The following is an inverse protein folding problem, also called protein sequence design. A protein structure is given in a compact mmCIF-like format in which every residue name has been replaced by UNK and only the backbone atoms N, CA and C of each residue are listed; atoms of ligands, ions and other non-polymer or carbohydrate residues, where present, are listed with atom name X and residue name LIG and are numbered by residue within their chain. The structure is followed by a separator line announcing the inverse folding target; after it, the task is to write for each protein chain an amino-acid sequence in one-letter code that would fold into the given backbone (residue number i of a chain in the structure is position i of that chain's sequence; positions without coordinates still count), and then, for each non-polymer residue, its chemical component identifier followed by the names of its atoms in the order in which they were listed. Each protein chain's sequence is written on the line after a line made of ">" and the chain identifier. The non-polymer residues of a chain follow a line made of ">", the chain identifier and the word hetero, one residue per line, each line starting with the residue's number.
data_IF_543599513162
#
_entry.id   IF_543599513162
#
_cell.length_a   1.000
_cell.length_b   1.000
_cell.length_c   1.000
_cell.angle_alpha   90.00
_cell.angle_beta   90.00
_cell.angle_gamma   90.00
#
_symmetry.space_group_name_H-M   'P 1'
#
loop_
_entity.id
_entity.type
_entity.pdbx_description
1 polymer ?
#
# COMPACT_ATOMS: atom_id res chain seq x y z
N UNK A 1 -28.28 10.22 0.07
CA UNK A 1 -26.66 10.68 -0.16
C UNK A 1 -25.74 11.62 -0.98
N UNK A 2 -24.86 12.15 -0.69
CA UNK A 2 -24.02 12.69 -2.33
C UNK A 2 -23.32 11.57 -2.19
N UNK A 3 -23.00 11.48 -3.24
CA UNK A 3 -21.68 10.04 -4.31
C UNK A 3 -20.18 10.63 -3.17
N UNK A 4 -19.68 9.36 -2.72
CA UNK A 4 -18.53 10.01 -2.10
C UNK A 4 -17.64 10.60 -3.41
N UNK A 5 -16.83 11.24 -2.96
CA UNK A 5 -16.10 11.75 -3.75
C UNK A 5 -14.47 11.31 -3.39
N UNK A 6 -13.65 10.57 -3.66
CA UNK A 6 -12.39 10.15 -2.97
C UNK A 6 -11.30 11.45 -3.15
N UNK A 7 -11.73 12.20 -4.05
CA UNK A 7 -10.43 13.41 -4.53
C UNK A 7 -11.25 14.87 -3.90
N UNK A 8 -11.93 14.34 -3.15
CA UNK A 8 -12.71 15.75 -2.32
C UNK A 8 -12.24 16.30 -1.17
N UNK A 9 -11.50 15.23 -0.29
CA UNK A 9 -10.68 15.22 0.89
C UNK A 9 -9.30 14.63 0.95
N UNK A 10 -8.92 15.67 1.46
CA UNK A 10 -7.37 14.93 1.55
C UNK A 10 -6.41 15.35 3.12
N UNK A 11 -6.08 14.46 4.35
CA UNK A 11 -5.85 12.97 3.87
C UNK A 11 -7.42 12.77 3.76
N UNK A 12 -7.65 11.37 2.99
CA UNK A 12 -8.57 10.42 3.03
C UNK A 12 -8.10 9.49 4.23
N UNK A 13 -9.25 9.11 4.93
CA UNK A 13 -8.91 8.10 5.76
C UNK A 13 -10.09 6.82 6.23
N UNK A 14 -9.84 5.91 5.65
CA UNK A 14 -10.35 4.56 5.55
C UNK A 14 -9.71 3.79 7.07
N UNK A 15 -11.06 3.72 7.86
CA UNK A 15 -10.67 2.42 9.18
C UNK A 15 -11.96 1.94 9.43
N UNK A 16 -11.69 0.82 10.31
CA UNK A 16 -12.65 -0.09 10.65
C UNK A 16 -11.79 -2.14 10.87
N UNK A 17 -12.84 -2.94 11.38
CA UNK A 17 -11.87 -4.08 11.51
C UNK A 17 -11.89 -4.85 10.13
N UNK A 18 -10.37 -5.69 10.67
CA UNK A 18 -9.89 -6.37 9.60
C UNK A 18 -11.18 -7.56 8.85
N UNK A 19 -11.88 -7.77 9.58
CA UNK A 19 -13.00 -8.67 9.46
C UNK A 19 -14.49 -8.37 10.33
N UNK A 20 -15.41 -8.24 9.40
CA UNK A 20 -16.81 -8.37 10.33
C UNK A 20 -16.72 -9.79 10.33
N UNK A 21 -16.81 -9.78 12.14
CA UNK A 21 -17.00 -10.90 13.05
C UNK A 21 -18.43 -11.57 13.58
N UNK A 22 -18.85 -11.08 14.53
CA UNK A 22 -20.00 -10.79 14.49
C UNK A 22 -20.95 -9.09 14.55
N UNK A 23 -22.16 -9.17 14.57
CA UNK A 23 -22.68 -7.65 14.69
C UNK A 23 -22.14 -7.12 15.74
N UNK A 24 -22.02 -7.10 16.95
CA UNK A 24 -21.66 -6.20 17.93
C UNK A 24 -20.72 -6.39 17.92
N UNK A 25 -19.63 -6.69 17.41
CA UNK A 25 -18.44 -6.39 17.11
C UNK A 25 -18.07 -5.06 16.23
N UNK A 26 -19.00 -5.73 15.08
CA UNK A 26 -18.91 -4.80 13.52
C UNK A 26 -19.49 -3.35 14.16
N UNK A 27 -20.48 -3.27 14.85
CA UNK A 27 -21.28 -2.17 14.52
C UNK A 27 -20.13 -1.34 16.14
N UNK A 28 -20.09 -1.61 17.43
CA UNK A 28 -19.42 -1.30 18.14
C UNK A 28 -18.03 -0.59 18.07
N UNK A 29 -17.59 -0.93 16.73
CA UNK A 29 -16.07 -1.10 16.42
C UNK A 29 -16.94 0.36 15.17
N UNK A 30 -16.98 0.46 14.72
CA UNK A 30 -17.56 1.56 13.53
C UNK A 30 -18.25 2.53 14.59
N UNK A 31 -18.84 2.63 15.32
CA UNK A 31 -19.57 3.43 16.20
C UNK A 31 -18.52 4.23 17.13
N UNK A 32 -17.73 3.58 17.58
CA UNK A 32 -16.02 4.13 18.27
C UNK A 32 -15.05 5.14 17.45
N UNK A 33 -14.89 4.23 16.22
CA UNK A 33 -14.02 4.64 15.22
C UNK A 33 -15.06 6.04 14.86
N UNK A 34 -15.93 6.41 14.66
CA UNK A 34 -16.86 7.61 13.77
C UNK A 34 -17.01 8.47 15.23
N UNK A 35 -17.31 8.18 16.29
CA UNK A 35 -16.92 9.16 17.31
C UNK A 35 -15.50 10.04 17.59
N UNK A 36 -14.43 9.77 16.95
CA UNK A 36 -13.47 10.49 16.74
C UNK A 36 -13.51 11.59 15.90
N UNK A 37 -14.08 11.64 14.75
CA UNK A 37 -14.49 12.33 13.83
C UNK A 37 -13.14 12.50 12.74
N UNK A 38 -12.23 11.68 12.71
CA UNK A 38 -10.98 11.73 12.09
C UNK A 38 -11.54 10.61 10.80
N UNK A 39 -12.59 9.38 10.54
CA UNK A 39 -12.99 8.90 9.89
C UNK A 39 -13.54 9.00 9.01
N UNK A 40 -13.17 9.19 7.53
CA UNK A 40 -14.08 9.25 6.37
C UNK A 40 -15.13 8.12 5.98
N UNK A 41 -14.34 6.95 5.64
CA UNK A 41 -14.59 5.60 5.09
C UNK A 41 -15.06 4.65 6.23
N UNK A 42 -15.84 3.93 6.87
CA UNK A 42 -15.82 2.34 7.50
C UNK A 42 -15.60 1.49 6.55
N UNK A 43 -14.59 0.58 7.15
CA UNK A 43 -14.41 -1.07 6.61
C UNK A 43 -14.56 -1.48 6.98
N UNK A 44 -14.65 -3.18 6.65
CA UNK A 44 -15.15 -4.44 7.13
C UNK A 44 -14.46 -5.68 6.06
N UNK A 45 -13.58 -6.20 6.19
CA UNK A 45 -13.38 -7.65 5.10
C UNK A 45 -14.66 -8.77 5.74
N UNK A 46 -15.39 -8.46 4.60
CA UNK A 46 -16.54 -9.31 4.70
C UNK A 46 -16.21 -11.17 4.02
N UNK A 47 -15.26 -10.73 2.60
CA UNK A 47 -15.14 -12.21 2.11
C UNK A 47 -13.13 -12.36 2.54
N UNK A 48 -12.51 -13.30 2.93
CA UNK A 48 -10.92 -13.38 3.64
C UNK A 48 -10.34 -14.47 2.74
N UNK A 49 -9.56 -14.28 1.66
CA UNK A 49 -8.88 -14.95 0.74
C UNK A 49 -7.80 -15.87 1.85
N UNK A 50 -7.97 -17.07 1.98
CA UNK A 50 -6.94 -17.39 2.72
C UNK A 50 -6.07 -18.43 2.12
N UNK A 51 -4.49 -18.66 2.64
CA UNK A 51 -3.46 -19.44 2.00
C UNK A 51 -3.97 -20.62 2.55
N UNK A 52 -4.54 -20.86 3.74
CA UNK A 52 -4.55 -22.29 4.95
C UNK A 52 -5.80 -22.67 4.95
N UNK A 53 -6.72 -23.58 4.47
CA UNK A 53 -7.77 -24.05 4.26
C UNK A 53 -8.09 -24.34 6.03
N UNK A 54 -9.32 -24.21 6.46
CA UNK A 54 -9.73 -23.93 7.75
C UNK A 54 -9.51 -22.99 8.72
N UNK A 55 -8.79 -21.77 7.94
CA UNK A 55 -8.80 -20.64 8.72
C UNK A 55 -10.28 -19.96 8.38
N UNK A 56 -10.51 -18.87 9.59
CA UNK A 56 -11.69 -17.93 9.24
C UNK A 56 -11.87 -17.02 7.92
N UNK A 57 -12.54 -17.40 6.80
CA UNK A 57 -12.89 -17.36 5.45
C UNK A 57 -14.21 -15.61 5.63
N UNK A 58 -14.53 -15.13 6.21
CA UNK A 58 -14.99 -14.05 6.32
C UNK A 58 -17.16 -14.26 6.71
N UNK A 59 -17.72 -13.84 7.19
CA UNK A 59 -19.51 -14.27 7.34
C UNK A 59 -20.19 -14.16 6.22
N UNK A 60 -19.48 -13.62 4.88
CA UNK A 60 -20.13 -13.36 3.84
C UNK A 60 -21.46 -11.95 3.81
N UNK A 61 -22.57 -12.79 3.35
CA UNK A 61 -23.58 -11.07 3.14
C UNK A 61 -24.31 -10.76 4.24
N UNK A 62 -24.47 -11.74 5.46
CA UNK A 62 -24.43 -10.90 7.19
C UNK A 62 -23.82 -9.96 7.35
N UNK A 63 -22.46 -9.56 7.08
CA UNK A 63 -21.24 -8.60 7.19
C UNK A 63 -21.62 -7.42 6.30
N UNK A 64 -22.24 -8.10 5.12
CA UNK A 64 -22.59 -6.82 4.25
C UNK A 64 -23.94 -5.67 5.22
N UNK A 65 -24.65 -6.62 5.59
CA UNK A 65 -25.68 -6.07 6.38
C UNK A 65 -25.54 -5.20 7.44
N UNK A 66 -24.31 -5.76 8.32
CA UNK A 66 -23.75 -5.19 9.30
C UNK A 66 -23.04 -4.04 9.51
N UNK A 67 -22.31 -4.11 7.95
CA UNK A 67 -21.88 -2.56 7.36
C UNK A 67 -23.23 -1.68 6.97
N UNK A 68 -24.12 -2.00 6.49
CA UNK A 68 -25.30 -1.03 6.09
C UNK A 68 -25.69 -0.62 7.48
N UNK A 69 -25.49 -1.25 8.56
CA UNK A 69 -26.18 -0.82 9.68
C UNK A 69 -25.55 0.22 10.14
N UNK A 70 -24.18 -0.10 10.11
CA UNK A 70 -23.34 0.78 10.83
C UNK A 70 -23.11 2.20 9.64
N UNK A 71 -23.41 2.25 8.66
CA UNK A 71 -23.73 3.39 7.89
C UNK A 71 -25.43 4.38 8.38
N UNK A 72 -25.89 3.45 8.87
CA UNK A 72 -27.44 3.97 9.28
C UNK A 72 -26.83 4.55 10.44
N UNK A 73 -25.88 4.00 11.62
CA UNK A 73 -25.77 4.62 12.55
C UNK A 73 -25.34 5.34 12.98
N UNK A 74 -23.79 5.75 11.98
CA UNK A 74 -22.80 6.79 12.11
C UNK A 74 -22.89 7.73 11.22
N UNK A 75 -24.02 7.49 9.63
CA UNK A 75 -23.76 8.86 8.42
C UNK A 75 -22.24 8.82 7.88
N UNK A 76 -21.61 7.40 8.07
CA UNK A 76 -20.42 7.66 7.30
C UNK A 76 -20.72 6.51 6.18
N UNK A 77 -19.90 6.89 4.88
CA UNK A 77 -20.26 5.69 3.80
C UNK A 77 -18.88 4.49 4.25
N UNK A 78 -19.65 3.61 3.48
CA UNK A 78 -19.23 2.17 3.55
C UNK A 78 -17.97 1.46 2.62
N UNK A 79 -17.17 0.53 3.01
CA UNK A 79 -16.40 -0.12 1.71
C UNK A 79 -15.69 -1.43 2.52
N UNK A 80 -15.74 -2.53 1.63
CA UNK A 80 -15.18 -4.01 1.64
C UNK A 80 -14.38 -4.52 0.22
N UNK A 81 -13.35 -5.26 0.41
CA UNK A 81 -12.68 -5.60 -0.72
C UNK A 81 -14.03 -6.90 -0.75
N UNK A 82 -13.81 -6.84 -2.18
CA UNK A 82 -13.95 -7.83 -3.07
C UNK A 82 -13.10 -8.60 -4.40
N UNK A 83 -13.37 -10.04 -4.27
CA UNK A 83 -12.05 -10.77 -4.95
C UNK A 83 -12.93 -11.80 -6.46
N UNK A 84 -14.62 -11.40 -6.24
CA UNK A 84 -15.40 -11.87 -7.70
C UNK A 84 -16.40 -11.10 -7.77
N UNK A 85 -17.00 -11.42 -9.28
CA UNK A 85 -17.89 -10.75 -9.26
C UNK A 85 -19.59 -10.89 -9.00
N UNK A 86 -19.55 -11.91 -8.12
CA UNK A 86 -20.56 -12.10 -7.02
C UNK A 86 -20.27 -11.13 -6.15
N UNK A 87 -19.30 -11.01 -5.34
CA UNK A 87 -18.67 -10.05 -4.37
C UNK A 87 -19.29 -8.36 -4.77
N UNK A 88 -18.70 -8.17 -6.32
CA UNK A 88 -19.35 -7.24 -6.28
C UNK A 88 -20.79 -6.51 -6.42
N UNK A 89 -21.69 -7.39 -7.24
CA UNK A 89 -22.98 -7.50 -7.13
C UNK A 89 -23.59 -7.52 -5.94
N UNK A 90 -23.39 -8.58 -4.84
CA UNK A 90 -23.70 -8.18 -3.24
C UNK A 90 -23.42 -6.82 -3.06
N UNK A 91 -22.27 -6.35 -3.19
CA UNK A 91 -21.64 -5.18 -2.30
C UNK A 91 -22.66 -4.20 -2.68
N UNK A 92 -23.16 -3.95 -4.31
CA UNK A 92 -23.49 -2.85 -5.14
C UNK A 92 -25.04 -3.02 -4.05
N UNK A 93 -25.61 -4.09 -4.00
CA UNK A 93 -26.98 -4.01 -3.52
C UNK A 93 -27.21 -3.75 -2.14
N UNK A 94 -26.29 -4.26 -1.76
CA UNK A 94 -26.30 -3.50 -0.18
C UNK A 94 -25.68 -2.18 -0.05
N UNK A 95 -25.37 -1.33 -1.19
CA UNK A 95 -25.01 0.06 -1.03
C UNK A 95 -23.60 0.28 -0.85
N UNK A 96 -22.63 -0.79 -0.89
CA UNK A 96 -21.34 0.08 -0.58
C UNK A 96 -20.80 1.26 -1.02
N UNK A 97 -20.28 1.78 -0.48
CA UNK A 97 -19.82 3.04 -1.61
C UNK A 97 -18.27 3.28 -2.09
N UNK A 98 -17.46 2.23 -1.20
CA UNK A 98 -16.19 1.99 -1.74
C UNK A 98 -15.49 0.62 -1.75
N UNK A 99 -15.38 0.22 -2.71
CA UNK A 99 -14.65 -1.43 -2.89
C UNK A 99 -13.54 -1.47 -3.49
N UNK A 100 -12.95 -2.40 -3.28
CA UNK A 100 -11.73 -2.65 -3.56
C UNK A 100 -11.13 -3.85 -3.76
N UNK A 101 -9.99 -4.19 -4.70
CA UNK A 101 -9.47 -5.24 -5.17
C UNK A 101 -8.49 -5.35 -4.42
N UNK A 102 -8.31 -7.13 -4.16
CA UNK A 102 -7.70 -7.40 -2.75
C UNK A 102 -6.21 -7.69 -3.36
N UNK A 103 -5.07 -7.77 -2.51
CA UNK A 103 -4.01 -7.96 -3.41
C UNK A 103 -3.63 -9.33 -3.87
N UNK A 104 -4.35 -10.77 -3.65
CA UNK A 104 -4.26 -11.89 -4.20
C UNK A 104 -4.85 -11.82 -5.34
N UNK A 105 -6.13 -10.79 -5.84
CA UNK A 105 -6.96 -10.72 -6.82
C UNK A 105 -6.28 -9.93 -8.02
N UNK A 106 -5.49 -8.94 -7.39
CA UNK A 106 -4.81 -8.24 -8.32
C UNK A 106 -3.69 -8.84 -9.00
N UNK A 107 -3.20 -9.90 -8.40
CA UNK A 107 -1.95 -10.77 -9.26
C UNK A 107 -2.86 -11.73 -10.67
N UNK A 108 -4.22 -11.38 -10.63
CA UNK A 108 -4.93 -12.72 -11.61
C UNK A 108 -5.98 -11.97 -12.47
N UNK A 109 -5.14 -11.27 -13.93
CA UNK A 109 -6.22 -10.58 -14.90
C UNK A 109 -7.03 -11.09 -14.90
N UNK A 110 -7.54 -12.02 -15.18
CA UNK A 110 -9.01 -12.77 -15.51
C UNK A 110 -9.93 -12.66 -14.18
N UNK A 111 -9.38 -12.48 -13.04
CA UNK A 111 -10.50 -12.31 -11.85
C UNK A 111 -10.61 -10.09 -12.02
N UNK A 112 -9.38 -9.75 -12.10
CA UNK A 112 -9.31 -8.33 -12.29
C UNK A 112 -10.64 -8.14 -13.23
N UNK A 113 -10.47 -8.81 -14.30
CA UNK A 113 -11.69 -8.24 -15.42
C UNK A 113 -12.99 -9.12 -15.20
N UNK A 114 -13.34 -9.79 -14.42
CA UNK A 114 -14.46 -10.58 -13.96
C UNK A 114 -15.08 -8.94 -13.02
N UNK A 115 -14.33 -8.65 -12.11
CA UNK A 115 -14.62 -7.52 -11.15
C UNK A 115 -15.01 -6.24 -11.95
N UNK A 116 -13.76 -5.91 -13.24
CA UNK A 116 -14.64 -4.10 -14.12
C UNK A 116 -15.56 -4.77 -14.62
N UNK A 117 -15.78 -5.62 -15.39
CA UNK A 117 -17.46 -6.39 -16.04
C UNK A 117 -18.17 -6.20 -15.13
N UNK A 118 -18.52 -6.45 -13.98
CA UNK A 118 -19.24 -6.85 -12.61
C UNK A 118 -19.92 -5.18 -12.57
N UNK A 119 -18.56 -4.27 -12.63
CA UNK A 119 -18.61 -2.93 -12.08
C UNK A 119 -19.22 -1.83 -13.33
N UNK A 120 -18.99 -1.99 -14.63
CA UNK A 120 -19.89 -1.72 -15.23
C UNK A 120 -21.12 -0.75 -15.10
N UNK A 121 -20.94 0.72 -15.21
CA UNK A 121 -22.62 1.53 -14.99
C UNK A 121 -22.51 1.27 -13.80
N UNK A 122 -21.61 1.04 -12.39
CA UNK A 122 -21.99 1.25 -10.99
C UNK A 122 -21.19 2.77 -10.46
N UNK A 123 -21.92 3.20 -10.00
CA UNK A 123 -21.66 5.01 -9.60
C UNK A 123 -21.05 4.43 -8.57
N UNK A 124 -19.37 4.04 -8.30
CA UNK A 124 -19.18 3.12 -6.94
C UNK A 124 -17.31 3.75 -7.07
N UNK A 125 -16.70 4.09 -5.86
CA UNK A 125 -15.53 4.26 -6.07
C UNK A 125 -14.62 3.00 -5.57
N UNK A 126 -13.89 2.75 -6.88
CA UNK A 126 -12.93 1.71 -6.82
C UNK A 126 -11.25 1.64 -6.02
N UNK A 127 -10.60 1.09 -5.79
CA UNK A 127 -9.69 1.16 -5.33
C UNK A 127 -9.20 0.11 -5.20
N UNK A 128 -7.59 0.07 -6.22
CA UNK A 128 -6.92 -1.20 -6.35
C UNK A 128 -5.32 -1.33 -5.95
N UNK A 129 -5.77 -2.52 -4.86
CA UNK A 129 -4.64 -2.58 -3.60
C UNK A 129 -2.97 -3.27 -4.87
N UNK A 130 -1.74 -2.87 -4.19
CA UNK A 130 -0.89 -3.55 -5.31
C UNK A 130 -1.13 -5.25 -5.15
N UNK A 131 -0.12 -5.83 -6.27
CA UNK A 131 -0.45 -7.17 -6.45
C UNK A 131 0.78 -7.83 -5.00
N UNK A 132 0.25 -9.31 -4.69
CA UNK A 132 1.13 -9.31 -3.60
C UNK A 132 2.80 -9.21 -4.25
N UNK A 133 3.06 -9.57 -5.03
CA UNK A 133 4.60 -9.52 -6.05
C UNK A 133 4.68 -8.17 -6.28
N UNK A 134 5.78 -7.92 -6.26
CA UNK A 134 6.52 -6.31 -6.67
C UNK A 134 6.37 -6.74 -8.43
N UNK A 135 5.40 -6.59 -9.07
CA UNK A 135 5.08 -6.61 -10.27
C UNK A 135 4.23 -5.04 -10.71
N UNK A 136 4.83 -4.15 -11.41
CA UNK A 136 4.61 -3.10 -11.83
C UNK A 136 3.26 -3.13 -12.92
N UNK A 137 3.49 -4.41 -13.50
CA UNK A 137 2.56 -4.68 -14.96
C UNK A 137 1.43 -4.71 -14.44
N UNK A 138 1.20 -5.66 -13.93
CA UNK A 138 0.22 -6.55 -13.01
C UNK A 138 -0.44 -5.18 -12.51
N UNK A 139 -0.28 -4.05 -11.53
CA UNK A 139 -0.65 -3.30 -11.24
C UNK A 139 -0.78 -2.28 -11.89
N UNK A 140 -0.63 -2.05 -13.03
CA UNK A 140 -1.16 -0.76 -14.03
C UNK A 140 -2.04 -1.35 -15.09
N UNK A 141 -2.27 -3.20 -15.15
CA UNK A 141 -2.66 -3.95 -15.93
C UNK A 141 -4.25 -3.75 -15.40
N UNK A 142 -4.08 -3.85 -13.62
CA UNK A 142 -5.24 -4.16 -13.62
C UNK A 142 -6.24 -2.35 -12.96
N UNK A 143 -5.44 -1.60 -13.41
CA UNK A 143 -6.43 -0.09 -13.47
C UNK A 143 -6.90 0.08 -15.13
N UNK A 144 -5.98 -0.81 -15.76
CA UNK A 144 -6.50 -0.17 -17.25
C UNK A 144 -7.89 -0.83 -17.71
N UNK A 145 -7.64 -2.42 -17.16
CA UNK A 145 -8.85 -2.92 -17.29
C UNK A 145 -10.23 -2.25 -16.35
N UNK A 146 -10.46 -1.49 -15.54
CA UNK A 146 -11.03 -0.58 -14.93
C UNK A 146 -11.64 0.58 -15.55
N UNK A 147 -10.48 1.18 -15.92
CA UNK A 147 -10.35 2.52 -16.95
C UNK A 147 -11.82 1.88 -18.53
N UNK A 148 -11.03 0.92 -19.04
CA UNK A 148 -11.77 0.27 -20.35
C UNK A 148 -13.01 -0.37 -20.02
N UNK A 149 -13.01 -0.85 -18.75
CA UNK A 149 -14.69 -0.89 -18.21
C UNK A 149 -16.06 0.69 -18.05
N UNK A 150 -14.91 1.51 -17.90
CA UNK A 150 -15.81 3.03 -17.88
C UNK A 150 -15.57 3.01 -16.65
N UNK A 151 -14.95 2.50 -16.01
CA UNK A 151 -14.81 3.18 -13.76
C UNK A 151 -13.80 4.59 -13.96
N UNK A 152 -14.46 5.38 -13.38
CA UNK A 152 -13.89 6.77 -13.20
C UNK A 152 -13.67 7.17 -12.37
N UNK A 153 -14.04 6.85 -10.72
CA UNK A 153 -13.97 7.32 -9.44
C UNK A 153 -12.78 6.22 -9.06
N UNK A 154 -11.66 5.65 -9.57
CA UNK A 154 -10.38 5.08 -9.17
C UNK A 154 -9.47 5.44 -8.56
N UNK A 155 -9.00 4.85 -7.03
CA UNK A 155 -7.30 4.69 -6.44
C UNK A 155 -6.78 3.93 -6.62
N UNK A 156 -5.66 4.24 -5.60
CA UNK A 156 -4.37 2.71 -5.39
C UNK A 156 -4.44 2.40 -3.98
N UNK A 157 -4.01 1.14 -4.07
CA UNK A 157 -3.99 0.81 -2.26
C UNK A 157 -2.54 0.54 -2.54
N UNK A 158 -1.54 0.95 -1.82
CA UNK A 158 -0.47 0.34 -1.51
C UNK A 158 -0.18 -0.04 -0.18
N UNK A 159 0.19 -1.31 -0.24
CA UNK A 159 0.37 -2.70 0.95
C UNK A 159 1.40 -3.22 1.55
N UNK A 160 2.42 -2.72 0.76
CA UNK A 160 3.74 -3.56 0.38
C UNK A 160 3.39 -5.05 -0.09
N UNK A 161 4.94 -5.21 -0.82
CA UNK A 161 5.05 -6.46 -1.05
C UNK A 161 5.52 -7.91 -0.74
N UNK A 162 5.23 -8.65 -1.31
CA UNK A 162 6.00 -9.98 -0.52
C UNK A 162 7.98 -9.49 -0.91
N UNK A 163 8.16 -10.41 -0.03
CA UNK A 163 9.81 -10.34 -0.16
C UNK A 163 10.01 -11.95 -0.06
N UNK A 164 11.54 -12.15 -0.15
CA UNK A 164 11.97 -13.46 0.12
C UNK A 164 12.81 -13.13 1.09
N UNK A 165 12.94 -14.16 2.63
CA UNK A 165 13.80 -13.82 3.41
C UNK A 165 13.04 -13.01 4.84
N UNK A 166 14.02 -12.83 5.54
CA UNK A 166 13.37 -11.87 7.05
C UNK A 166 13.32 -10.50 6.53
N UNK A 167 12.43 -9.77 6.82
CA UNK A 167 11.96 -8.41 6.71
C UNK A 167 11.85 -7.76 8.23
N UNK A 168 12.01 -6.72 8.16
CA UNK A 168 10.81 -5.55 9.81
C UNK A 168 9.76 -5.73 9.01
N UNK A 169 9.35 -5.66 8.15
CA UNK A 169 7.87 -5.76 8.09
C UNK A 169 7.32 -7.06 7.16
N UNK A 170 5.77 -6.93 7.59
CA UNK A 170 5.19 -8.38 6.92
C UNK A 170 5.17 -8.25 5.59
N UNK A 171 5.21 -6.96 4.91
CA UNK A 171 5.59 -7.27 3.23
C UNK A 171 6.04 -5.65 3.28
N UNK A 172 7.40 -6.13 2.73
CA UNK A 172 8.55 -4.63 2.40
C UNK A 172 7.71 -3.50 1.95
N UNK A 173 7.51 -2.57 2.06
CA UNK A 173 7.08 -1.38 1.06
C UNK A 173 7.04 -0.83 -0.10
N UNK A 174 8.84 -1.62 -0.30
CA UNK A 174 9.04 -1.04 -1.75
C UNK A 174 8.88 0.29 -2.02
N UNK A 175 9.20 1.35 -1.58
CA UNK A 175 8.35 2.84 -2.08
C UNK A 175 8.84 3.23 -3.01
N UNK A 176 9.94 3.01 -3.49
CA UNK A 176 10.19 2.89 -5.16
C UNK A 176 9.09 2.57 -6.28
N UNK A 177 8.39 1.60 -6.33
CA UNK A 177 7.05 0.79 -7.11
C UNK A 177 6.19 1.85 -6.74
N UNK A 178 6.11 2.12 -5.64
CA UNK A 178 4.39 2.62 -5.19
C UNK A 178 4.91 4.57 -5.71
N UNK A 179 6.38 4.98 -5.60
CA UNK A 179 6.75 6.54 -6.32
C UNK A 179 6.30 6.53 -8.02
N UNK A 180 7.14 4.97 -8.52
CA UNK A 180 6.49 5.33 -9.95
C UNK A 180 5.35 5.26 -10.68
N UNK A 181 4.17 4.07 -10.05
CA UNK A 181 3.05 4.15 -9.92
C UNK A 181 2.23 5.54 -10.06
N UNK A 182 2.81 6.74 -8.85
CA UNK A 182 1.90 7.89 -8.60
C UNK A 182 2.84 8.49 -10.19
N UNK A 183 4.25 8.28 -10.60
CA UNK A 183 4.36 8.98 -11.55
C UNK A 183 3.71 8.48 -13.27
N UNK A 184 3.30 7.00 -12.86
CA UNK A 184 2.26 6.95 -14.24
C UNK A 184 0.79 7.47 -14.11
N UNK A 185 0.22 7.30 -13.27
CA UNK A 185 -0.88 8.02 -12.88
C UNK A 185 -1.24 8.97 -11.70
N UNK A 186 -0.95 9.96 -11.96
CA UNK A 186 -0.64 11.21 -10.85
C UNK A 186 -2.14 11.57 -10.65
N UNK A 187 -2.81 11.49 -11.94
CA UNK A 187 -4.48 11.79 -11.10
C UNK A 187 -5.17 10.73 -10.34
N UNK A 188 -4.38 9.61 -9.57
CA UNK A 188 -5.11 8.75 -9.21
C UNK A 188 -4.92 8.85 -7.37
N UNK A 189 -5.29 9.11 -6.69
CA UNK A 189 -5.21 8.82 -4.93
C UNK A 189 -4.51 7.90 -4.72
N UNK A 190 -3.43 7.70 -4.18
CA UNK A 190 -2.54 6.79 -3.44
C UNK A 190 -2.75 6.59 -1.85
N UNK A 191 -3.37 5.99 -1.96
CA UNK A 191 -3.68 5.05 -0.29
C UNK A 191 -2.57 4.36 0.56
N UNK A 192 -1.90 4.56 1.33
CA UNK A 192 -1.41 3.76 2.40
C UNK A 192 -1.88 2.45 3.24
N UNK A 193 -1.62 1.63 3.09
CA UNK A 193 -1.88 0.11 4.32
C UNK A 193 -0.85 -0.04 4.89
N UNK A 194 -0.69 0.84 5.88
CA UNK A 194 0.28 0.76 6.89
C UNK A 194 0.14 -0.56 7.89
N UNK A 195 -0.90 -1.34 8.16
CA UNK A 195 -2.05 -2.05 8.31
C UNK A 195 -1.00 -3.60 7.79
N UNK A 196 -1.25 -3.81 7.15
CA UNK A 196 -0.41 -4.79 6.09
C UNK A 196 0.85 -4.90 6.03
N UNK A 197 0.89 -3.47 5.62
CA UNK A 197 2.93 -3.30 5.52
C UNK A 197 3.56 -3.58 6.63
N UNK A 198 2.90 -3.32 7.96
CA UNK A 198 4.09 -4.25 9.12
C UNK A 198 3.23 -5.08 9.98
N UNK A 199 2.35 -5.82 9.72
CA UNK A 199 1.44 -6.64 10.49
C UNK A 199 2.10 -6.65 11.49
N UNK A 200 1.94 -5.72 12.65
CA UNK A 200 2.00 -5.73 13.69
C UNK A 200 1.91 -3.94 13.99
N UNK A 201 1.68 -3.78 15.08
CA UNK A 201 1.03 -2.45 15.49
C UNK A 201 2.55 -1.33 16.07
N UNK A 202 3.48 -1.97 16.40
CA UNK A 202 5.11 -1.17 16.42
C UNK A 202 5.49 -0.55 15.56
N UNK A 203 5.32 -0.65 14.23
CA UNK A 203 5.74 0.32 13.27
C UNK A 203 4.74 1.02 12.30
N UNK A 204 3.67 0.78 13.03
CA UNK A 204 2.72 1.59 12.18
C UNK A 204 2.68 3.32 11.93
N UNK A 205 3.49 3.66 13.09
CA UNK A 205 3.51 4.98 12.82
C UNK A 205 4.32 5.64 12.06
N UNK A 206 5.55 5.11 11.88
CA UNK A 206 6.75 5.22 11.38
C UNK A 206 6.23 5.09 9.71
N UNK A 207 5.32 4.00 8.93
CA UNK A 207 5.06 3.76 8.02
C UNK A 207 3.86 4.60 7.47
N UNK A 208 2.88 5.46 7.95
CA UNK A 208 2.14 6.03 7.82
C UNK A 208 2.63 7.32 8.01
N UNK A 209 3.73 8.04 8.50
CA UNK A 209 4.41 9.20 8.56
C UNK A 209 4.98 8.94 6.97
N UNK A 210 5.30 8.18 6.91
CA UNK A 210 6.76 8.16 5.89
C UNK A 210 5.85 7.88 4.57
N UNK A 211 4.46 7.64 4.34
CA UNK A 211 3.56 8.00 3.70
C UNK A 211 3.14 9.39 3.34
N UNK A 212 2.97 10.17 4.24
CA UNK A 212 2.41 11.48 4.63
C UNK A 212 3.79 12.09 3.77
N UNK A 213 5.07 11.94 4.82
CA UNK A 213 5.88 12.79 3.81
C UNK A 213 6.33 12.38 2.37
N UNK A 214 5.89 10.77 1.88
CA UNK A 214 5.84 10.72 0.17
C UNK A 214 4.65 11.39 -0.46
N UNK A 215 3.79 12.56 0.00
CA UNK A 215 2.62 13.08 -0.50
C UNK A 215 1.39 12.24 -0.82
N UNK A 216 1.36 10.98 -0.33
CA UNK A 216 0.19 9.98 -0.18
C UNK A 216 -1.06 10.64 0.35
N UNK A 217 -2.13 10.44 -0.26
CA UNK A 217 -3.39 10.94 -0.60
C UNK A 217 -4.16 10.79 0.85
N UNK A 218 -3.76 9.31 1.70
CA UNK A 218 -4.95 9.02 2.68
C UNK A 218 -4.32 8.07 3.12
N UNK A 219 -5.24 7.25 4.34
CA UNK A 219 -4.46 6.05 5.08
C UNK A 219 -5.88 5.16 5.08
N UNK A 220 -5.45 3.97 5.00
CA UNK A 220 -6.48 2.52 4.99
C UNK A 220 -5.71 1.74 6.64
N UNK A 221 -6.35 1.65 7.62
CA UNK A 221 -5.92 1.23 9.05
C UNK A 221 -6.84 0.48 9.63
N UNK A 222 -6.42 -0.58 9.75
CA UNK A 222 -7.23 -1.67 10.56
C UNK A 222 -7.51 -1.55 12.19
N UNK A 223 -8.74 -1.15 13.04
CA UNK A 223 -8.86 -1.28 13.89
C UNK A 223 -10.21 -1.57 14.21
N UNK A 224 -10.12 -2.34 15.68
CA UNK A 224 -11.10 -3.14 16.11
C UNK A 224 -11.25 -3.20 17.86
N UNK A 225 -12.54 -3.18 18.51
CA UNK A 225 -12.37 -3.08 19.82
C UNK A 225 -12.17 -3.76 20.80
N UNK A 226 -11.53 -4.54 20.44
CA UNK A 226 -10.76 -5.65 21.30
C UNK A 226 -9.68 -6.33 20.08
N UNK A 227 -8.91 -5.70 19.70
CA UNK A 227 -7.76 -6.29 18.36
C UNK A 227 -7.05 -7.57 19.22
N UNK A 228 -6.50 -7.41 20.24
CA UNK A 228 -6.07 -8.88 20.79
C UNK A 228 -6.66 -10.34 20.48
N UNK A 229 -8.87 -9.85 20.68
CA UNK A 229 -9.92 -11.39 20.38
C UNK A 229 -10.07 -11.48 18.87
N UNK A 230 -9.37 -10.46 18.32
CA UNK A 230 -10.02 -10.83 16.75
C UNK A 230 -9.92 -12.11 16.08
N UNK A 231 -10.27 -12.42 15.12
CA UNK A 231 -10.10 -13.79 14.55
C UNK A 231 -9.47 -13.68 13.33
N UNK A 232 -9.29 -12.47 12.79
CA UNK A 232 -7.76 -12.18 11.85
C UNK A 232 -7.07 -11.07 12.18
N UNK A 233 -5.98 -11.26 11.63
CA UNK A 233 -5.11 -9.95 11.90
C UNK A 233 -4.63 -9.83 13.00
N UNK A 234 -4.86 -9.79 14.26
CA UNK A 234 -5.11 -9.35 15.87
C UNK A 234 -3.59 -8.33 16.22
N UNK A 235 -2.84 -8.72 15.52
CA UNK A 235 -1.49 -8.44 15.81
C UNK A 235 -1.24 -6.65 15.60
N UNK A 236 -1.96 -6.58 14.19
CA UNK A 236 -1.60 -4.74 13.33
C UNK A 236 -2.81 -4.18 13.39
N UNK A 237 -4.03 -4.80 14.14
CA UNK A 237 -5.22 -3.62 14.19
C UNK A 237 -5.04 -2.75 15.47
N UNK A 238 -5.70 -2.11 15.49
CA UNK A 238 -5.38 -1.08 16.90
C UNK A 238 -6.54 -0.94 17.49
N UNK A 239 -6.79 -0.28 19.02
CA UNK A 239 -8.30 0.17 19.18
C UNK A 239 -8.80 1.07 18.91
N UNK A 240 -9.78 1.72 18.77
CA UNK A 240 -10.16 3.15 18.16
C UNK A 240 -9.12 4.35 18.84
N UNK A 241 -9.55 3.85 20.09
CA UNK A 241 -8.23 5.37 20.82
C UNK A 241 -6.56 5.33 20.27
N UNK A 242 -6.39 4.09 20.32
CA UNK A 242 -4.90 4.00 19.55
C UNK A 242 -5.05 4.18 17.79
N UNK A 243 -6.33 4.36 17.22
CA UNK A 243 -5.72 4.66 16.09
C UNK A 243 -5.90 6.43 16.08
N UNK A 244 -7.27 7.02 16.72
CA UNK A 244 -7.11 8.64 17.02
C UNK A 244 -5.57 8.87 17.73
N UNK A 245 -5.28 8.03 18.38
CA UNK A 245 -3.88 8.61 18.80
C UNK A 245 -2.19 8.86 17.90
N UNK A 246 -3.05 7.49 16.84
CA UNK A 246 -2.46 7.78 16.20
C UNK A 246 -2.31 8.60 14.33
N UNK A 247 -3.63 8.54 14.23
CA UNK A 247 -3.96 9.89 13.32
C UNK A 247 -3.11 11.38 13.64
N UNK A 248 -3.25 11.71 14.95
CA UNK A 248 -3.23 12.48 15.52
C UNK A 248 -1.66 13.26 15.73
N UNK A 249 -0.87 12.35 15.33
CA UNK A 249 0.56 12.00 15.46
C UNK A 249 1.08 12.17 14.31
N UNK A 250 0.56 12.09 13.34
CA UNK A 250 0.20 12.13 11.36
C UNK A 250 0.74 13.77 11.38
N UNK A 251 1.95 14.35 11.06
CA UNK A 251 2.42 15.48 10.18
C UNK A 251 2.00 15.31 8.86
N UNK A 252 0.84 15.57 8.45
CA UNK A 252 0.56 16.17 6.77
C UNK A 252 1.38 17.14 6.13
N UNK A 253 2.27 17.16 5.14
CA UNK A 253 2.92 17.80 4.51
C UNK A 253 2.43 18.35 3.45
N UNK A 254 2.56 19.83 3.25
CA UNK A 254 2.58 20.64 1.70
C UNK A 254 3.23 19.91 1.10
N UNK A 255 2.93 20.00 0.02
CA UNK A 255 4.00 19.21 -1.64
C UNK A 255 4.91 20.36 -1.85
N UNK A 256 4.60 21.51 -1.53
CA UNK A 256 5.24 23.18 -1.94
C UNK A 256 5.23 24.20 -0.40
N UNK A 257 6.11 24.93 -1.06
CA UNK A 257 5.99 26.45 0.02
C UNK A 257 6.61 27.30 -1.03
N UNK A 258 6.06 28.73 -0.58
CA UNK A 258 6.64 30.39 -1.30
C UNK A 258 7.45 30.48 -0.76
N UNK A 259 8.21 29.92 0.42
CA UNK A 259 9.36 30.84 1.12
C UNK A 259 10.42 30.66 0.21
N UNK A 260 10.93 32.18 0.27
CA UNK A 260 12.45 32.39 -0.89
C UNK A 260 13.24 31.54 -0.56
N UNK A 261 13.73 31.70 1.06
CA UNK A 261 14.76 30.66 1.56
C UNK A 261 14.65 29.66 1.47
N UNK A 262 13.92 28.84 1.43
CA UNK A 262 13.18 27.24 1.38
C UNK A 262 13.76 27.28 -0.32
N UNK A 263 13.46 27.90 -1.10
CA UNK A 263 13.60 27.25 -2.22
C UNK A 263 14.90 27.82 -3.26
N UNK A 264 15.85 28.62 -2.85
CA UNK A 264 17.09 29.02 -2.70
C UNK A 264 18.09 27.66 -1.93
N UNK A 265 17.78 27.39 -0.72
CA UNK A 265 17.97 26.00 0.12
C UNK A 265 18.32 24.95 -0.82
N UNK A 266 16.95 24.50 -0.84
CA UNK A 266 17.22 23.33 -1.48
C UNK A 266 17.66 23.58 -3.07
N UNK A 267 17.40 24.76 -4.09
CA UNK A 267 18.43 25.04 -5.39
C UNK A 267 19.83 24.34 -5.34
N UNK A 268 20.54 24.94 -3.92
CA UNK A 268 21.57 24.87 -3.76
C UNK A 268 22.17 23.55 -3.23
N UNK A 269 21.19 22.96 -2.42
CA UNK A 269 21.28 21.06 -1.96
C UNK A 269 21.41 20.19 -3.66
N UNK A 270 19.85 20.55 -4.21
CA UNK A 270 20.07 19.62 -5.22
C UNK A 270 20.95 20.01 -6.61
N UNK A 271 21.87 20.76 -6.84
CA UNK A 271 22.75 20.96 -7.50
C UNK A 271 23.86 20.44 -7.33
N UNK A 272 24.23 20.38 -5.66
CA UNK A 272 25.21 19.69 -5.28
C UNK A 272 25.12 17.84 -5.11
N UNK A 273 23.74 17.24 -5.08
CA UNK A 273 23.75 16.15 -5.39
C UNK A 273 23.76 15.82 -7.11
N UNK A 274 23.37 16.59 -8.15
CA UNK A 274 23.18 16.45 -9.72
C UNK A 274 25.17 16.61 -9.33
N UNK A 275 25.87 17.06 -8.78
CA UNK A 275 27.58 16.92 -9.31
C UNK A 275 27.56 15.56 -8.74
N UNK A 276 27.22 15.46 -7.57
CA UNK A 276 27.99 13.84 -6.89
C UNK A 276 27.31 12.90 -7.75
N UNK A 277 25.94 12.74 -8.37
CA UNK A 277 25.65 12.08 -9.16
C UNK A 277 26.17 11.84 -10.53
N UNK A 278 26.69 12.72 -11.20
CA UNK A 278 27.28 12.71 -12.57
C UNK A 278 28.63 12.14 -12.11
N UNK A 279 29.56 12.14 -10.77
CA UNK A 279 30.50 12.05 -10.84
C UNK A 279 30.48 10.21 -10.29
N UNK A 280 29.31 10.16 -9.68
CA UNK A 280 29.35 8.40 -9.68
C UNK A 280 28.78 7.74 -10.86
N UNK A 281 28.33 8.49 -11.72
CA UNK A 281 27.80 7.62 -13.29
C UNK A 281 29.32 7.97 -13.88
N UNK A 282 30.08 9.21 -14.28
CA UNK A 282 31.58 8.77 -14.27
C UNK A 282 31.97 7.49 -13.66
N UNK A 283 32.42 7.02 -12.66
CA UNK A 283 33.06 6.38 -11.86
C UNK A 283 32.38 5.01 -12.07
N UNK A 284 30.85 4.23 -12.21
CA UNK A 284 30.13 3.34 -13.07
C UNK A 284 30.69 3.36 -14.15
N UNK A 285 30.87 4.03 -15.42
CA UNK A 285 31.43 3.48 -16.38
C UNK A 285 32.79 3.15 -16.71
N UNK A 286 33.77 4.24 -15.62
CA UNK A 286 35.04 3.41 -15.33
C UNK A 286 35.62 2.17 -15.14
N UNK A 287 34.14 1.81 -14.00
CA UNK A 287 34.15 0.43 -13.17
C UNK A 287 33.55 -0.73 -14.38
N UNK A 288 32.78 0.08 -14.95
CA UNK A 288 32.31 -1.35 -16.54
C UNK A 288 33.47 -1.76 -16.91
N UNK A 289 33.73 -0.24 -17.53
CA UNK A 289 34.85 -1.02 -18.79
C UNK A 289 36.29 -1.76 -18.39
N UNK A 290 36.63 -1.97 -17.09
CA UNK A 290 37.56 -2.36 -16.41
C UNK A 290 36.98 -3.85 -16.07
N UNK A 291 35.55 -4.14 -15.82
CA UNK A 291 34.98 -5.06 -15.56
C UNK A 291 34.49 -6.22 -16.98
N UNK A 292 34.61 -5.04 -18.33
CA UNK A 292 34.55 -5.86 -19.52
C UNK A 292 35.72 -6.21 -19.79
N UNK A 293 37.33 -5.75 -19.72
CA UNK A 293 38.23 -6.08 -20.03
C UNK A 293 38.37 -7.61 -19.23
N UNK A 294 38.29 -7.60 -17.85
CA UNK A 294 38.56 -8.86 -17.00
C UNK A 294 38.05 -9.99 -17.98
N UNK A 295 36.59 -9.53 -17.71
CA UNK A 295 35.31 -10.84 -18.95
C UNK A 295 35.98 -11.12 -20.48
N UNK A 296 36.94 -10.17 -21.02
CA UNK A 296 37.77 -10.44 -22.21
C UNK A 296 39.27 -11.19 -21.85
N UNK A 297 40.14 -11.29 -21.02
CA UNK A 297 40.78 -12.09 -20.12
C UNK A 297 40.10 -13.18 -19.99
N UNK A 298 39.41 -13.41 -19.09
CA UNK A 298 38.79 -14.51 -18.71
C UNK A 298 38.40 -15.86 -20.09
N UNK A 299 37.40 -15.53 -20.86
CA UNK A 299 37.30 -15.70 -22.40
C UNK A 299 38.77 -16.14 -22.71
N UNK A 300 39.63 -15.58 -23.01
CA UNK A 300 40.79 -15.93 -24.07
C UNK A 300 41.66 -17.05 -22.86
N UNK A 301 41.41 -16.72 -21.82
CA UNK A 301 42.32 -18.00 -21.23
C UNK A 301 41.10 -19.23 -20.42
N UNK A 302 39.90 -19.29 -21.14
CA UNK A 302 39.20 -20.30 -20.73
C UNK A 302 38.42 -20.17 -19.54
N UNK A 303 38.45 -19.05 -18.60
CA UNK A 303 37.63 -19.60 -18.02
C UNK A 303 36.80 -19.03 -17.59
N UNK A 304 35.87 -19.49 -16.18
CA UNK A 304 34.42 -18.75 -16.21
C UNK A 304 34.40 -17.24 -15.17
N UNK A 305 33.10 -16.70 -15.79
CA UNK A 305 32.89 -15.29 -15.61
C UNK A 305 32.54 -15.41 -14.03
N UNK A 306 32.11 -16.31 -13.12
CA UNK A 306 31.91 -16.09 -11.60
C UNK A 306 33.05 -17.08 -11.62
N UNK A 307 33.34 -16.41 -10.10
CA UNK A 307 34.44 -16.69 -9.24
C UNK A 307 33.96 -16.66 -7.85
N UNK A 308 33.68 -17.84 -7.09
CA UNK A 308 32.54 -17.48 -5.64
C UNK A 308 33.32 -17.23 -4.72
N UNK A 309 34.94 -17.44 -4.57
CA UNK A 309 35.68 -16.68 -3.92
C UNK A 309 35.93 -15.15 -3.71
N UNK A 310 35.93 -14.81 -5.23
CA UNK A 310 36.11 -13.27 -5.25
C UNK A 310 35.14 -12.12 -5.63
N UNK A 311 33.55 -12.86 -5.86
CA UNK A 311 32.28 -12.71 -5.63
C UNK A 311 32.46 -11.87 -3.58
N UNK A 312 32.39 -13.11 -2.69
CA UNK A 312 32.28 -13.28 -1.41
C UNK A 312 33.12 -12.01 -0.75
N UNK A 313 34.99 -11.75 -1.37
CA UNK A 313 35.71 -10.70 -0.70
C UNK A 313 35.22 -9.66 -1.27
N UNK A 314 34.36 -9.15 -2.63
CA UNK A 314 33.89 -8.21 -2.73
C UNK A 314 32.76 -7.89 -1.76
N UNK A 315 31.66 -8.50 -1.00
CA UNK A 315 30.19 -8.45 -0.69
C UNK A 315 31.28 -8.16 0.70
N UNK A 316 32.21 -8.93 1.19
CA UNK A 316 32.16 -8.78 2.16
C UNK A 316 33.51 -7.60 2.67
N UNK A 317 33.85 -6.87 1.81
CA UNK A 317 34.50 -5.76 2.08
C UNK A 317 33.47 -4.77 1.85
N UNK A 318 32.76 -4.78 0.80
CA UNK A 318 31.56 -3.40 1.21
C UNK A 318 31.02 -3.73 2.50
N UNK A 319 30.89 -4.66 3.09
CA UNK A 319 29.38 -4.57 4.06
C UNK A 319 30.82 -4.37 5.40
N UNK A 320 31.99 -4.53 5.18
CA UNK A 320 32.68 -3.87 6.29
C UNK A 320 33.00 -2.28 6.35
N UNK A 321 32.86 -1.56 4.69
CA UNK A 321 33.06 -0.31 4.39
C UNK A 321 31.56 0.62 4.33
N UNK A 322 30.61 0.01 4.44
CA UNK A 322 29.11 0.55 4.14
C UNK A 322 29.14 0.93 5.33
N UNK A 323 29.55 0.83 6.59
CA UNK A 323 28.89 1.62 7.70
C UNK A 323 30.05 2.87 8.17
N UNK A 324 31.27 2.72 7.71
CA UNK A 324 32.46 3.78 8.65
C UNK A 324 31.75 4.78 7.28
N UNK A 325 31.11 4.87 6.35
CA UNK A 325 30.53 5.67 5.09
C UNK A 325 29.56 6.15 5.17
N UNK A 326 28.29 5.57 6.54
CA UNK A 326 27.43 5.77 7.12
C UNK A 326 26.41 5.49 5.77
N UNK A 327 26.91 4.70 4.89
CA UNK A 327 25.98 3.82 4.02
C UNK A 327 25.10 2.90 4.78
N UNK A 328 24.08 1.98 4.26
CA UNK A 328 23.19 1.35 4.93
C UNK A 328 24.01 -0.03 4.02
N UNK A 329 23.76 -1.49 4.81
CA UNK A 329 24.42 -2.76 4.15
C UNK A 329 23.31 -3.36 3.81
N UNK A 330 21.77 -2.98 3.71
CA UNK A 330 20.69 -3.62 2.92
C UNK A 330 20.76 -3.11 1.56
#
# INVERSE_FOLDING_TARGET
>A
MKPFDIKAKRPLIISGPCSAETEEQTLETCRQIAATGLVDVLRAGIWKPRTKPGSFEGVGLKGLAWMSKARELTGLPIGTEVATSKHVEAALEFGVDVIWVGARTTVNPFSVQDIADALKGADVTVLIKNPMNPDIELWSGAIARMQNAGITKLGLIHRGFSAYGASLYRNNPMWHLAIEMRSRFPELPMICDPSHICGCRTYLQEVAQKSADLDYDGLIIESHICPDKAWSDASQQLTPDGLEALLRSIVWRRSTTDSPSYQQALAKLRSQIDQIDAEIFELISKRMRVAEQIGLVKRDNNVTILQGGRWQSIVDRVVSQAPKLGVSTE
#
